data_IF_862754474661
#
_entry.id   IF_862754474661
#
_cell.length_a   1.000
_cell.length_b   1.000
_cell.length_c   1.000
_cell.angle_alpha   90.00
_cell.angle_beta   90.00
_cell.angle_gamma   90.00
#
_symmetry.space_group_name_H-M   'P 1'
#
loop_
_entity.id
_entity.type
_entity.pdbx_description
1 polymer ?
#
# COMPACT_ATOMS: atom_id res chain seq x y z
N UNK A 1 2.48 -7.08 -11.20
CA UNK A 1 3.10 -6.39 -12.11
C UNK A 1 3.29 -4.96 -10.71
N UNK A 2 3.98 -3.96 -10.70
CA UNK A 2 4.35 -3.10 -10.01
C UNK A 2 4.01 -1.91 -10.44
N UNK A 3 3.33 -0.93 -9.36
CA UNK A 3 3.32 0.78 -9.92
C UNK A 3 3.75 1.20 -8.83
N UNK A 4 4.07 2.39 -9.25
CA UNK A 4 4.69 3.67 -8.33
C UNK A 4 3.91 4.23 -8.68
N UNK A 5 3.25 4.99 -7.60
CA UNK A 5 1.89 5.44 -7.16
C UNK A 5 2.86 7.02 -6.36
N UNK A 6 2.05 8.05 -5.88
CA UNK A 6 2.85 8.78 -5.27
C UNK A 6 2.44 8.83 -3.83
N UNK A 7 1.58 9.58 -3.51
CA UNK A 7 0.63 8.99 -1.94
C UNK A 7 0.18 7.78 -1.31
N UNK A 8 0.54 7.09 -0.40
CA UNK A 8 -0.08 5.89 -0.39
C UNK A 8 -1.31 6.37 0.37
N UNK A 9 -1.65 7.30 1.04
CA UNK A 9 -3.18 7.37 1.53
C UNK A 9 -3.96 7.84 0.40
N UNK A 10 -3.41 8.49 -0.69
CA UNK A 10 -4.19 9.10 -1.83
C UNK A 10 -4.68 7.51 -2.44
N UNK A 11 -4.16 6.48 -2.50
CA UNK A 11 -3.94 5.69 -3.00
C UNK A 11 -5.41 4.86 -2.26
N UNK A 12 -5.14 4.87 -0.97
CA UNK A 12 -5.79 3.87 0.03
C UNK A 12 -7.32 4.73 -0.03
N UNK A 13 -7.36 6.02 -0.34
CA UNK A 13 -8.70 6.70 -0.78
C UNK A 13 -9.54 6.47 -1.27
N UNK A 14 -8.74 6.53 -2.94
CA UNK A 14 -9.18 5.64 -4.31
C UNK A 14 -9.71 4.94 -4.16
N UNK A 15 -8.97 3.31 -3.57
CA UNK A 15 -9.18 2.20 -4.18
C UNK A 15 -10.65 2.35 -3.17
N UNK A 16 -10.96 3.28 -1.99
CA UNK A 16 -11.98 3.05 -1.08
C UNK A 16 -13.59 3.45 -1.83
N UNK A 17 -12.85 4.54 -2.50
CA UNK A 17 -13.97 5.20 -3.72
C UNK A 17 -14.39 4.18 -4.73
N UNK A 18 -13.50 4.15 -4.96
CA UNK A 18 -14.05 2.70 -6.12
C UNK A 18 -14.34 1.37 -5.85
N UNK A 19 -14.68 0.86 -4.55
CA UNK A 19 -14.99 -0.63 -3.85
C UNK A 19 -14.18 -0.89 -4.21
N UNK A 20 -12.73 -0.74 -4.26
CA UNK A 20 -11.52 -1.76 -4.88
C UNK A 20 -11.11 -2.56 -3.63
N UNK A 21 -11.47 -3.86 -3.48
CA UNK A 21 -10.90 -4.30 -2.05
C UNK A 21 -9.57 -4.64 -2.21
N UNK A 22 -8.54 -4.76 -1.26
CA UNK A 22 -7.45 -4.74 -0.75
C UNK A 22 -7.01 -5.84 -0.32
N UNK A 23 -6.10 -6.97 -0.91
CA UNK A 23 -6.28 -8.37 -0.56
C UNK A 23 -5.06 -8.56 0.25
N UNK A 24 -3.84 -7.79 0.41
CA UNK A 24 -2.86 -7.26 1.34
C UNK A 24 -2.07 -5.91 1.21
N UNK A 25 -1.90 -5.98 2.76
CA UNK A 25 -1.98 -4.63 3.02
C UNK A 25 -2.60 -3.37 3.69
N UNK A 26 -2.09 -1.89 3.87
CA UNK A 26 -0.59 -1.57 3.12
C UNK A 26 0.43 -2.15 4.83
N UNK A 27 1.82 -2.00 3.69
CA UNK A 27 2.37 -2.66 4.62
C UNK A 27 3.97 -1.68 4.15
N UNK A 28 4.52 -2.01 5.45
CA UNK A 28 6.05 -1.28 4.86
C UNK A 28 7.21 -2.18 5.53
N UNK A 29 7.89 -2.29 4.84
CA UNK A 29 9.50 -2.89 5.22
C UNK A 29 10.51 -2.09 5.89
N UNK A 30 11.12 -2.31 7.16
CA UNK A 30 11.85 -1.92 7.92
C UNK A 30 11.54 -0.05 8.19
N UNK A 31 12.45 0.54 8.12
CA UNK A 31 11.66 2.11 8.65
C UNK A 31 11.36 3.13 7.22
N UNK A 32 11.35 2.26 6.16
CA UNK A 32 11.14 2.76 4.48
C UNK A 32 9.62 3.74 5.11
N UNK A 33 9.85 4.99 4.40
CA UNK A 33 8.46 5.97 4.07
C UNK A 33 7.73 5.70 2.85
N UNK A 34 7.75 4.32 2.47
CA UNK A 34 6.95 3.42 1.31
C UNK A 34 6.84 2.55 1.82
N UNK A 35 5.52 2.60 1.63
CA UNK A 35 4.49 0.98 1.72
C UNK A 35 3.74 0.81 0.38
N UNK A 36 3.66 -0.54 0.32
CA UNK A 36 2.55 -1.42 -0.41
C UNK A 36 1.36 -1.88 -0.26
N UNK A 37 0.67 -1.65 -1.31
CA UNK A 37 -0.95 -2.07 -1.03
C UNK A 37 -1.12 -3.32 -2.47
N UNK A 38 -1.61 -4.08 -1.78
CA UNK A 38 -1.90 -5.11 -3.28
C UNK A 38 -3.05 -5.48 -3.59
N UNK A 39 -3.37 -5.88 -4.99
CA UNK A 39 -4.69 -5.86 -4.56
C UNK A 39 -4.85 -6.94 -6.20
N UNK A 40 -6.11 -7.24 -6.47
CA UNK A 40 -5.67 -7.63 -7.71
C UNK A 40 -7.12 -7.91 -9.10
N UNK A 41 -6.50 -8.00 -10.13
CA UNK A 41 -6.97 -7.27 -11.31
C UNK A 41 -8.40 -8.59 -11.25
N UNK A 42 -9.20 -8.52 -12.68
CA UNK A 42 -10.53 -9.67 -12.83
C UNK A 42 -10.07 -10.81 -12.93
N UNK A 43 -8.68 -10.36 -13.49
CA UNK A 43 -8.25 -11.98 -14.35
C UNK A 43 -7.49 -12.34 -12.90
N UNK A 44 -7.59 -11.84 -11.74
CA UNK A 44 -6.87 -12.29 -9.99
C UNK A 44 -5.18 -12.72 -10.09
N UNK A 45 -4.77 -11.96 -11.18
CA UNK A 45 -3.37 -11.04 -11.09
C UNK A 45 -3.03 -10.43 -9.57
N UNK A 46 -2.12 -10.44 -9.40
CA UNK A 46 -1.89 -9.48 -8.10
C UNK A 46 -0.82 -7.97 -8.42
N UNK A 47 -1.34 -7.28 -8.47
CA UNK A 47 -0.77 -6.13 -8.63
C UNK A 47 -0.33 -5.35 -7.30
N UNK A 48 0.93 -4.75 -7.38
CA UNK A 48 1.28 -4.36 -6.21
C UNK A 48 1.63 -2.88 -6.37
N UNK A 49 0.82 -1.75 -5.31
CA UNK A 49 0.65 -0.28 -5.45
C UNK A 49 1.60 0.08 -4.66
N UNK A 50 2.94 0.73 -4.86
CA UNK A 50 3.68 1.41 -4.16
C UNK A 50 3.63 2.87 -4.20
N UNK A 51 3.90 3.18 -2.97
CA UNK A 51 4.13 4.88 -2.60
C UNK A 51 4.52 5.14 -1.57
N UNK A 52 4.54 6.56 -1.33
CA UNK A 52 5.30 7.34 -0.25
C UNK A 52 4.61 7.55 1.18
N UNK A 53 4.88 7.34 1.90
CA UNK A 53 4.28 8.00 3.13
C UNK A 53 4.81 9.41 3.91
N UNK A 54 3.99 10.18 3.63
CA UNK A 54 4.34 11.64 3.81
C UNK A 54 4.87 11.83 5.90
N UNK A 55 5.54 12.10 5.95
CA UNK A 55 6.56 12.51 7.34
C UNK A 55 4.63 12.65 8.16
N UNK A 56 4.87 12.04 9.45
CA UNK A 56 4.33 12.51 10.08
C UNK A 56 2.59 12.08 10.16
N UNK A 57 2.60 11.34 8.86
CA UNK A 57 1.28 10.48 8.36
C UNK A 57 1.21 9.26 9.06
N UNK A 58 0.39 9.15 9.23
CA UNK A 58 -0.65 7.96 9.84
C UNK A 58 -1.39 7.31 9.07
N UNK A 59 -1.12 6.09 8.67
CA UNK A 59 -1.61 5.03 7.98
C UNK A 59 -2.31 3.84 8.43
N UNK A 60 -3.77 3.90 8.78
CA UNK A 60 -4.74 3.17 9.33
C UNK A 60 -3.84 1.40 8.84
N UNK A 61 -4.37 0.68 10.07
CA UNK A 61 -3.63 -0.66 9.51
C UNK A 61 -2.51 -1.25 8.88
N UNK A 62 -1.70 0.44 8.79
CA UNK A 62 0.01 -0.43 8.17
C UNK A 62 0.42 -0.90 9.11
N UNK A 63 1.28 -2.03 8.16
CA UNK A 63 1.63 -3.00 9.08
C UNK A 63 3.14 -2.83 8.94
N UNK A 64 3.91 -3.03 9.49
CA UNK A 64 5.62 -2.93 9.36
C UNK A 64 6.38 -3.98 9.48
N UNK A 65 7.22 -4.42 9.02
CA UNK A 65 8.13 -5.86 8.99
C UNK A 65 9.33 -5.67 9.10
N UNK A 66 9.80 -5.59 10.06
CA UNK A 66 11.46 -5.21 10.86
C UNK A 66 12.13 -6.60 10.09
N UNK A 67 13.36 -6.58 8.83
CA UNK A 67 13.59 -7.38 8.62
C UNK A 67 15.05 -7.86 9.53
N UNK A 68 15.40 -7.27 10.75
CA UNK A 68 16.55 -7.33 11.86
C UNK A 68 15.40 -7.81 12.83
N UNK A 69 14.40 -8.12 13.02
CA UNK A 69 13.49 -8.66 14.14
C UNK A 69 13.94 -10.31 14.32
#
# INVERSE_FOLDING_TARGET
>A
MALTVGSISKVLYTLKEQNIAISQGPVSFGYSDVASIFIRDPDRNVIELRGNIEAGEQIEGLERYDPDA
#
